data_IF_251246036053
#
_entry.id   IF_251246036053
#
_cell.length_a   1.000
_cell.length_b   1.000
_cell.length_c   1.000
_cell.angle_alpha   90.00
_cell.angle_beta   90.00
_cell.angle_gamma   90.00
#
_symmetry.space_group_name_H-M   'P 1'
#
loop_
_entity.id
_entity.type
_entity.pdbx_description
1 polymer ?
#
# COMPACT_ATOMS: atom_id res chain seq x y z
N UNK A 1 -47.70 -26.92 -19.83
CA UNK A 1 -46.82 -26.19 -18.99
C UNK A 1 -45.56 -26.71 -18.91
N UNK A 2 -45.21 -27.80 -18.71
CA UNK A 2 -43.68 -28.07 -18.49
C UNK A 2 -43.04 -27.02 -19.52
N UNK A 3 -42.97 -27.56 -20.69
CA UNK A 3 -42.13 -26.89 -21.76
C UNK A 3 -41.64 -25.58 -21.58
N UNK A 4 -42.73 -24.81 -21.47
CA UNK A 4 -43.08 -23.17 -21.58
C UNK A 4 -42.28 -22.98 -19.90
N UNK A 5 -42.04 -23.79 -19.29
CA UNK A 5 -41.42 -23.55 -17.55
C UNK A 5 -39.61 -24.07 -18.34
N UNK A 6 -39.42 -24.75 -18.88
CA UNK A 6 -38.20 -25.15 -19.52
C UNK A 6 -37.83 -23.89 -20.07
N UNK A 7 -38.45 -23.31 -21.31
CA UNK A 7 -37.70 -22.51 -21.94
C UNK A 7 -37.63 -21.07 -21.00
N UNK A 8 -38.62 -21.06 -20.32
CA UNK A 8 -38.22 -19.39 -19.18
C UNK A 8 -36.88 -19.88 -18.56
N UNK A 9 -36.82 -21.10 -17.75
CA UNK A 9 -35.37 -21.30 -16.83
C UNK A 9 -34.19 -21.03 -17.83
N UNK A 10 -34.48 -21.47 -19.04
CA UNK A 10 -33.18 -21.33 -20.58
C UNK A 10 -33.12 -20.01 -20.34
N UNK A 11 -34.11 -19.18 -20.31
CA UNK A 11 -33.74 -17.97 -21.06
C UNK A 11 -32.68 -16.94 -19.99
N UNK A 12 -33.53 -17.35 -18.51
CA UNK A 12 -33.12 -17.09 -17.13
C UNK A 12 -31.36 -17.48 -16.86
N UNK A 13 -30.74 -18.41 -17.42
CA UNK A 13 -29.58 -18.51 -17.50
C UNK A 13 -28.44 -18.04 -18.67
N UNK A 14 -29.21 -17.69 -19.35
CA UNK A 14 -28.84 -16.40 -20.77
C UNK A 14 -28.25 -15.32 -20.10
N UNK A 15 -29.19 -14.79 -19.21
CA UNK A 15 -29.37 -13.61 -18.29
C UNK A 15 -28.41 -13.58 -17.01
N UNK A 16 -27.66 -14.32 -17.13
CA UNK A 16 -26.53 -14.16 -16.11
C UNK A 16 -25.33 -13.29 -17.25
N UNK A 17 -25.08 -12.05 -15.86
CA UNK A 17 -24.36 -10.76 -17.21
C UNK A 17 -22.77 -11.45 -16.98
N UNK A 18 -21.97 -11.94 -18.18
CA UNK A 18 -20.91 -12.45 -18.10
C UNK A 18 -20.03 -11.60 -17.11
N UNK A 19 -19.93 -11.43 -16.20
CA UNK A 19 -18.80 -10.76 -15.43
C UNK A 19 -17.76 -11.77 -15.69
N UNK A 20 -16.66 -12.01 -16.46
CA UNK A 20 -15.74 -12.23 -16.54
C UNK A 20 -14.63 -11.52 -17.58
N UNK A 21 -14.86 -10.27 -18.17
CA UNK A 21 -14.17 -9.70 -18.40
C UNK A 21 -13.07 -9.23 -17.85
N UNK A 22 -12.08 -9.68 -17.42
CA UNK A 22 -10.67 -8.95 -17.16
C UNK A 22 -10.53 -7.62 -18.00
N UNK A 23 -11.08 -6.92 -17.16
CA UNK A 23 -10.63 -5.52 -17.43
C UNK A 23 -8.95 -5.68 -16.76
N UNK A 24 -8.14 -4.99 -18.10
CA UNK A 24 -6.75 -4.14 -17.22
C UNK A 24 -7.26 -3.30 -16.45
N UNK A 25 -6.43 -3.63 -15.23
CA UNK A 25 -6.69 -2.53 -13.82
C UNK A 25 -6.75 -0.89 -14.39
N UNK A 26 -6.06 -1.25 -15.46
CA UNK A 26 -5.91 0.41 -16.20
C UNK A 26 -5.93 0.67 -17.92
N UNK A 27 -6.90 1.40 -18.35
CA UNK A 27 -7.34 1.51 -19.42
C UNK A 27 -6.25 2.08 -20.40
N UNK A 28 -5.45 2.68 -20.28
CA UNK A 28 -3.65 3.27 -21.12
C UNK A 28 -2.44 2.98 -20.04
N UNK A 29 -1.54 3.19 -20.25
CA UNK A 29 -0.16 3.22 -20.01
C UNK A 29 -0.45 4.84 -19.39
N UNK A 30 -0.61 5.43 -19.69
CA UNK A 30 -1.03 6.83 -18.70
C UNK A 30 -1.60 7.01 -17.47
N UNK A 31 -2.98 5.86 -18.08
CA UNK A 31 -3.63 5.89 -16.72
C UNK A 31 -2.70 5.03 -15.39
N UNK A 32 -2.17 4.13 -16.02
CA UNK A 32 -1.47 3.07 -15.04
C UNK A 32 -0.32 4.27 -14.71
N UNK A 33 0.59 4.85 -15.33
CA UNK A 33 1.37 5.43 -14.29
C UNK A 33 1.06 6.71 -13.88
N UNK A 34 -0.03 7.51 -13.81
CA UNK A 34 -0.41 8.25 -13.29
C UNK A 34 -1.28 7.83 -11.64
N UNK A 35 -1.81 7.01 -11.98
CA UNK A 35 -2.46 6.12 -10.80
C UNK A 35 -1.66 5.58 -9.83
N UNK A 36 -0.27 4.80 -10.48
CA UNK A 36 0.41 4.07 -9.79
C UNK A 36 1.39 5.95 -9.25
N UNK A 37 1.56 6.66 -9.53
CA UNK A 37 2.31 7.76 -8.59
C UNK A 37 1.39 8.17 -7.88
N UNK A 38 0.29 8.44 -7.91
CA UNK A 38 -1.16 8.78 -6.90
C UNK A 38 -0.80 8.07 -5.78
N UNK A 39 -0.71 6.51 -6.25
CA UNK A 39 -1.05 5.44 -4.85
C UNK A 39 0.64 5.51 -4.06
N UNK A 40 1.64 5.98 -4.87
CA UNK A 40 3.04 5.75 -4.49
C UNK A 40 3.11 7.19 -3.88
N UNK A 41 1.97 7.74 -3.48
CA UNK A 41 2.41 9.68 -3.30
C UNK A 41 3.59 10.21 -3.58
N UNK A 42 3.72 9.96 -5.11
CA UNK A 42 5.02 10.40 -6.11
C UNK A 42 4.31 11.83 -6.83
N UNK A 43 3.47 12.41 -6.51
CA UNK A 43 2.42 13.61 -7.20
C UNK A 43 3.53 14.79 -6.76
N UNK A 44 3.76 15.70 -7.33
CA UNK A 44 3.72 17.36 -6.40
C UNK A 44 5.24 17.22 -5.52
N UNK A 45 4.40 18.22 -3.94
CA UNK A 45 5.94 18.44 -3.43
C UNK A 45 5.96 17.15 -2.84
N UNK A 46 5.09 16.26 -2.52
CA UNK A 46 4.85 15.18 -1.72
C UNK A 46 6.34 14.21 -1.96
N UNK A 47 6.67 13.97 -3.43
CA UNK A 47 8.13 13.52 -3.81
C UNK A 47 9.17 14.75 -3.45
N UNK A 48 9.34 15.88 -3.60
CA UNK A 48 10.10 16.42 -3.00
C UNK A 48 10.35 16.23 -1.39
N UNK A 49 9.34 16.30 -0.72
CA UNK A 49 9.76 16.71 1.00
C UNK A 49 9.96 15.20 1.11
N UNK A 50 9.68 13.71 0.64
CA UNK A 50 9.99 12.40 1.06
C UNK A 50 11.20 12.39 0.37
N UNK A 51 11.93 13.19 -0.49
CA UNK A 51 14.07 13.18 -0.65
C UNK A 51 14.47 14.03 -0.20
N UNK A 52 13.65 14.76 0.44
CA UNK A 52 14.13 16.32 1.06
C UNK A 52 14.46 15.46 3.21
N UNK A 53 13.65 14.59 3.37
CA UNK A 53 13.58 14.10 4.69
C UNK A 53 14.91 12.82 5.05
N UNK A 54 14.89 12.07 3.59
CA UNK A 54 15.69 10.71 3.81
C UNK A 54 17.23 11.58 3.05
N UNK A 55 17.18 12.77 2.39
CA UNK A 55 18.48 13.31 2.40
C UNK A 55 18.59 14.29 3.64
N UNK A 56 17.67 15.00 4.31
CA UNK A 56 18.52 15.59 5.94
C UNK A 56 18.58 14.45 7.14
N UNK A 57 17.89 13.24 7.38
CA UNK A 57 18.35 11.98 7.69
C UNK A 57 19.96 11.48 7.22
N UNK A 58 19.97 11.37 5.94
CA UNK A 58 21.64 10.95 5.62
C UNK A 58 22.57 12.13 5.75
N UNK A 59 22.56 13.19 5.50
CA UNK A 59 23.07 13.86 5.55
C UNK A 59 23.74 14.50 7.15
N UNK A 60 22.50 14.19 8.15
CA UNK A 60 22.31 14.32 9.58
C UNK A 60 23.97 14.62 10.14
N UNK A 61 24.18 15.87 10.19
CA UNK A 61 25.57 16.62 10.61
C UNK A 61 26.46 15.00 11.85
N UNK A 62 27.33 14.91 11.67
CA UNK A 62 27.33 14.46 12.65
C UNK A 62 28.25 14.23 13.81
N UNK A 63 27.21 15.25 14.58
CA UNK A 63 26.92 15.85 15.93
C UNK A 63 26.27 15.51 16.83
N UNK A 64 26.50 14.29 17.37
CA UNK A 64 26.48 13.27 18.68
C UNK A 64 24.59 14.04 19.07
N UNK A 65 24.16 12.41 19.39
CA UNK A 65 23.32 12.30 20.24
C UNK A 65 22.20 12.48 20.29
N UNK A 66 21.42 13.23 19.26
CA UNK A 66 19.93 13.30 19.19
C UNK A 66 19.04 12.51 18.45
N UNK A 67 18.89 11.31 19.62
CA UNK A 67 17.68 10.81 19.02
C UNK A 67 16.37 11.82 18.75
N UNK A 68 16.47 11.83 17.48
CA UNK A 68 14.97 12.34 16.83
C UNK A 68 13.71 11.27 17.48
N UNK A 69 13.14 11.36 18.58
CA UNK A 69 12.69 10.49 18.75
C UNK A 69 11.00 10.93 18.21
N UNK A 70 10.53 10.40 16.90
CA UNK A 70 9.52 10.86 15.99
C UNK A 70 8.29 9.72 16.44
N UNK A 71 6.89 10.29 16.68
CA UNK A 71 5.77 9.64 16.34
C UNK A 71 5.68 9.37 14.90
N UNK A 72 5.18 8.06 14.80
CA UNK A 72 4.82 8.21 12.83
C UNK A 72 4.16 6.67 12.38
N UNK A 73 4.16 6.17 11.66
CA UNK A 73 4.02 5.18 10.81
C UNK A 73 5.24 4.63 9.98
N UNK A 74 5.60 3.28 10.51
CA UNK A 74 6.31 2.07 9.69
C UNK A 74 5.60 1.20 8.93
N UNK A 75 6.01 0.69 8.15
CA UNK A 75 5.41 -0.49 7.04
C UNK A 75 6.46 -1.75 7.72
N UNK A 76 6.26 -2.83 7.78
CA UNK A 76 7.25 -3.94 8.08
C UNK A 76 7.10 -4.85 6.77
N UNK A 77 8.23 -5.17 6.12
CA UNK A 77 8.20 -6.25 5.12
C UNK A 77 9.27 -6.91 5.15
N UNK A 78 9.11 -8.01 4.27
CA UNK A 78 10.56 -8.56 3.89
C UNK A 78 10.63 -8.58 2.57
N UNK A 79 12.11 -8.47 2.07
CA UNK A 79 12.46 -7.79 0.90
C UNK A 79 13.73 -8.84 0.73
N UNK A 80 13.49 -9.62 -0.65
CA UNK A 80 14.67 -10.41 -0.68
C UNK A 80 15.27 -10.92 0.44
N UNK A 81 14.03 -11.85 1.39
CA UNK A 81 14.38 -12.08 2.38
C UNK A 81 14.65 -11.91 3.73
N UNK A 82 15.14 -10.21 3.36
CA UNK A 82 15.15 -9.78 4.46
C UNK A 82 14.61 -8.33 5.43
N UNK A 83 13.59 -8.94 6.63
CA UNK A 83 12.76 -7.89 6.95
C UNK A 83 12.80 -6.95 7.57
N UNK A 84 12.61 -5.75 6.77
CA UNK A 84 12.86 -4.26 7.11
C UNK A 84 11.51 -3.28 7.91
N UNK A 85 11.61 -2.22 7.87
CA UNK A 85 10.89 -1.25 8.45
C UNK A 85 11.07 -0.42 7.61
N UNK A 86 10.10 0.21 6.92
CA UNK A 86 9.93 1.06 5.81
C UNK A 86 8.83 2.30 5.86
N UNK A 87 9.04 3.62 5.65
CA UNK A 87 8.20 4.34 5.86
C UNK A 87 7.17 4.68 4.80
N UNK A 88 7.18 4.07 3.56
CA UNK A 88 6.24 3.80 2.98
C UNK A 88 5.85 1.79 2.80
N UNK A 89 4.48 1.44 2.63
CA UNK A 89 4.07 0.25 2.40
C UNK A 89 2.44 -0.03 1.98
N UNK A 90 1.90 -1.00 1.70
CA UNK A 90 0.98 -1.00 1.48
C UNK A 90 -0.08 -1.11 3.03
N UNK A 91 -0.86 -0.58 2.91
CA UNK A 91 -2.04 -1.40 4.15
C UNK A 91 -2.33 -2.20 4.27
N UNK A 92 -3.00 -2.77 3.32
CA UNK A 92 -2.96 -4.18 2.63
C UNK A 92 -2.30 -5.49 2.76
N UNK A 93 -1.08 -5.13 2.64
CA UNK A 93 0.07 -6.12 2.45
C UNK A 93 0.86 -5.98 3.58
N UNK A 94 1.54 -4.83 3.80
CA UNK A 94 2.94 -4.65 4.81
C UNK A 94 2.45 -4.41 6.44
N UNK A 95 2.83 -4.87 7.08
CA UNK A 95 2.65 -4.71 8.88
C UNK A 95 2.97 -3.46 9.44
N UNK A 96 2.14 -2.77 9.91
CA UNK A 96 1.80 -1.22 9.97
C UNK A 96 1.99 -1.17 11.40
N UNK A 97 3.33 -0.20 11.25
CA UNK A 97 3.31 -0.13 12.97
C UNK A 97 3.03 1.68 13.47
N UNK A 98 2.02 1.51 14.42
CA UNK A 98 2.19 3.15 14.74
C UNK A 98 2.58 3.58 16.26
N UNK A 99 3.73 4.64 16.24
CA UNK A 99 4.29 4.60 17.39
C UNK A 99 5.65 5.52 17.17
N UNK A 100 6.30 5.49 18.49
CA UNK A 100 7.54 5.90 18.34
C UNK A 100 8.81 5.39 17.65
N UNK A 101 9.32 6.13 17.04
CA UNK A 101 10.45 5.38 16.11
C UNK A 101 11.63 6.71 16.08
N UNK A 102 12.58 5.85 16.09
CA UNK A 102 14.19 6.03 16.46
C UNK A 102 14.89 5.74 15.16
N UNK A 103 15.73 6.95 14.50
CA UNK A 103 16.44 6.17 13.30
C UNK A 103 15.84 5.36 12.62
N UNK A 104 14.76 5.98 12.01
CA UNK A 104 14.01 4.89 11.09
C UNK A 104 13.37 4.08 11.58
N UNK A 105 13.37 2.86 12.67
CA UNK A 105 12.92 1.77 13.22
C UNK A 105 11.72 2.31 14.78
N UNK A 106 10.99 1.48 14.32
CA UNK A 106 10.28 1.41 16.16
C UNK A 106 11.00 1.30 16.94
N UNK A 107 10.72 2.42 18.13
CA UNK A 107 11.62 2.53 19.55
C UNK A 107 10.34 2.63 20.37
N UNK A 108 9.63 1.78 21.50
CA UNK A 108 9.50 2.13 22.70
C UNK A 108 7.88 2.05 22.17
N UNK A 109 6.91 2.97 22.35
CA UNK A 109 5.75 2.47 22.38
C UNK A 109 5.30 2.87 21.27
N UNK A 110 4.15 1.90 21.04
CA UNK A 110 3.15 1.77 19.55
C UNK A 110 2.33 0.39 19.43
N UNK A 111 1.51 0.51 18.54
CA UNK A 111 1.18 -0.56 18.23
C UNK A 111 1.51 -1.11 16.54
N UNK A 112 1.87 -2.16 16.48
CA UNK A 112 2.08 -3.00 15.40
C UNK A 112 0.66 -3.88 14.54
N UNK A 113 0.26 -3.86 13.76
CA UNK A 113 -0.88 -4.49 12.91
C UNK A 113 -0.10 -5.01 11.53
N UNK A 114 -0.29 -6.82 12.01
CA UNK A 114 0.00 -7.84 11.10
C UNK A 114 -1.19 -7.44 9.86
N UNK A 115 -0.57 -7.41 8.70
CA UNK A 115 -2.05 -7.53 7.76
C UNK A 115 -1.76 -9.52 7.63
N UNK A 116 -3.11 -9.90 8.50
CA UNK A 116 -3.25 -11.26 7.97
C UNK A 116 -4.81 -10.65 7.84
N UNK A 117 -5.82 -10.85 7.05
CA UNK A 117 -7.12 -11.09 6.59
C UNK A 117 -6.77 -12.37 7.29
N UNK A 118 -8.22 -12.84 8.05
CA UNK A 118 -8.73 -13.75 8.01
C UNK A 118 -9.88 -14.31 7.04
#
# INVERSE_FOLDING_TARGET
>A
VRHLLIILISILLLSSPLFGQSSSKYESVGQCVLQTMKENKLTGNDMFNMVKEECERIIGNGEDGVKNKQEGVLYGRSVNGKWGWYRYGDEEKDGKYVGEIVNGKPNGQGTFTLFGGS
#
